data_IF_507475162930
#
_entry.id   IF_507475162930
#
_cell.length_a   1.000
_cell.length_b   1.000
_cell.length_c   1.000
_cell.angle_alpha   90.00
_cell.angle_beta   90.00
_cell.angle_gamma   90.00
#
_symmetry.space_group_name_H-M   'P 1'
#
loop_
_entity.id
_entity.type
_entity.pdbx_description
1 polymer ?
#
# COMPACT_ATOMS: atom_id res chain seq x y z
N UNK A 1 -19.48 5.92 15.52
CA UNK A 1 -18.33 6.01 15.70
C UNK A 1 -17.49 5.80 14.38
N UNK A 2 -17.01 7.37 13.57
CA UNK A 2 -16.42 7.17 12.40
C UNK A 2 -15.37 8.46 12.18
N UNK A 3 -14.19 8.27 13.05
CA UNK A 3 -13.79 9.57 13.98
C UNK A 3 -12.08 9.05 12.93
N UNK A 4 -12.02 8.15 12.20
CA UNK A 4 -10.06 8.07 11.52
C UNK A 4 -10.32 8.29 10.28
N UNK A 5 -11.44 9.05 9.70
CA UNK A 5 -11.49 9.51 8.31
C UNK A 5 -10.79 10.67 8.03
N UNK A 6 -10.19 11.31 8.99
CA UNK A 6 -9.83 12.62 8.63
C UNK A 6 -8.38 12.49 7.85
N UNK A 7 -7.66 11.60 8.17
CA UNK A 7 -6.15 11.65 7.28
C UNK A 7 -6.99 11.07 5.57
N UNK A 8 -7.53 10.23 5.57
CA UNK A 8 -8.02 9.56 4.48
C UNK A 8 -8.73 10.86 3.29
N UNK A 9 -9.30 11.51 4.10
CA UNK A 9 -9.84 12.62 3.05
C UNK A 9 -9.05 13.95 2.81
N UNK A 10 -7.96 13.79 3.52
CA UNK A 10 -6.84 14.51 3.28
C UNK A 10 -5.85 14.27 1.97
N UNK A 11 -5.93 13.04 2.06
CA UNK A 11 -5.07 12.11 1.27
C UNK A 11 -5.86 12.49 -0.23
N UNK A 12 -7.36 12.48 -0.19
CA UNK A 12 -8.31 12.15 -1.18
C UNK A 12 -8.07 13.24 -2.13
N UNK A 13 -7.70 14.65 -1.22
CA UNK A 13 -7.94 15.61 -1.75
C UNK A 13 -6.49 16.26 -2.69
N UNK A 14 -5.46 15.06 -2.35
CA UNK A 14 -3.65 15.67 -2.47
C UNK A 14 -3.80 15.46 -3.94
N UNK A 15 -2.65 16.08 -4.87
CA UNK A 15 -2.65 16.08 -6.51
C UNK A 15 -1.95 15.12 -6.71
N UNK A 16 -2.57 14.06 -7.82
CA UNK A 16 -1.88 13.17 -8.64
C UNK A 16 -0.70 13.09 -8.96
N UNK A 17 0.02 14.13 -8.76
CA UNK A 17 1.24 14.32 -9.58
C UNK A 17 1.87 14.28 -7.96
N UNK A 18 1.71 14.53 -6.16
CA UNK A 18 2.39 14.68 -5.06
C UNK A 18 2.08 13.34 -4.57
N UNK A 19 0.80 12.63 -5.20
CA UNK A 19 0.86 11.31 -4.84
C UNK A 19 1.90 10.40 -5.59
N UNK A 20 2.10 10.51 -7.07
CA UNK A 20 3.24 9.78 -7.63
C UNK A 20 4.02 10.12 -7.12
N UNK A 21 4.58 11.09 -6.56
CA UNK A 21 5.88 11.18 -6.02
C UNK A 21 5.94 10.53 -4.59
N UNK A 22 5.17 10.54 -3.91
CA UNK A 22 4.90 9.96 -2.51
C UNK A 22 5.42 8.89 -2.87
N UNK A 23 4.60 7.84 -4.34
CA UNK A 23 4.47 6.34 -4.08
C UNK A 23 6.32 6.03 -4.40
N UNK A 24 6.71 7.15 -5.05
CA UNK A 24 8.26 6.76 -5.83
C UNK A 24 9.10 6.70 -4.91
N UNK A 25 8.91 7.64 -4.07
CA UNK A 25 9.76 7.72 -3.02
C UNK A 25 9.45 6.75 -1.63
N UNK A 26 8.29 6.87 -1.52
CA UNK A 26 8.63 5.73 -0.57
C UNK A 26 8.96 4.46 -0.92
N UNK A 27 8.65 3.62 -2.08
CA UNK A 27 9.64 2.97 -3.46
C UNK A 27 11.28 3.10 -2.92
N UNK A 28 11.74 3.71 -3.38
CA UNK A 28 12.94 4.51 -3.10
C UNK A 28 13.33 3.62 -1.71
N UNK A 29 12.71 4.58 -0.48
CA UNK A 29 13.41 3.84 0.58
C UNK A 29 13.12 2.77 1.20
N UNK A 30 11.85 2.02 0.88
CA UNK A 30 11.71 0.73 0.84
C UNK A 30 12.89 -0.40 -0.46
N UNK A 31 13.11 0.14 -1.08
CA UNK A 31 14.36 -0.49 -2.01
C UNK A 31 15.73 -0.13 -1.10
N UNK A 32 15.76 0.87 -0.87
CA UNK A 32 17.44 1.52 -0.73
C UNK A 32 17.71 1.27 0.70
N UNK A 33 16.50 1.48 1.81
CA UNK A 33 16.69 1.03 3.39
C UNK A 33 16.29 0.04 3.58
N UNK A 34 16.07 -1.17 2.98
CA UNK A 34 15.67 -2.49 2.81
C UNK A 34 16.51 -3.16 3.98
N UNK A 35 15.97 -4.03 4.83
CA UNK A 35 16.88 -4.09 5.96
C UNK A 35 16.92 -3.86 7.52
N UNK A 36 16.56 -2.49 7.31
CA UNK A 36 17.10 -1.56 8.68
C UNK A 36 15.70 -2.28 10.20
N UNK A 37 16.23 -2.70 10.79
CA UNK A 37 15.33 -3.22 11.93
C UNK A 37 14.78 -1.98 12.45
N UNK A 38 15.19 -1.20 12.52
CA UNK A 38 14.49 0.51 13.12
C UNK A 38 13.08 0.94 12.53
N UNK A 39 13.41 0.29 11.20
CA UNK A 39 12.23 0.70 9.95
C UNK A 39 10.86 -0.16 10.15
N UNK A 40 11.79 -1.55 10.20
CA UNK A 40 10.60 -2.37 10.30
C UNK A 40 10.15 -2.44 11.93
N UNK A 41 10.80 -2.31 12.71
CA UNK A 41 10.39 -2.42 14.47
C UNK A 41 9.12 -0.67 14.10
N UNK A 42 9.47 0.16 13.88
CA UNK A 42 8.71 1.83 13.73
C UNK A 42 7.22 1.35 12.19
N UNK A 43 7.40 0.63 11.65
CA UNK A 43 6.49 0.10 10.50
C UNK A 43 5.81 -0.82 11.64
N UNK A 44 5.80 -1.66 11.96
CA UNK A 44 5.01 -3.04 13.00
C UNK A 44 4.04 -1.98 13.96
N UNK A 45 4.87 -0.69 14.90
CA UNK A 45 4.73 -0.21 15.81
C UNK A 45 3.38 0.54 15.26
N UNK A 46 3.63 1.65 14.13
CA UNK A 46 2.91 2.01 13.90
C UNK A 46 1.40 1.49 13.19
N UNK A 47 1.64 0.36 12.42
CA UNK A 47 0.91 -0.51 11.62
C UNK A 47 0.01 -0.76 13.15
N UNK A 48 0.02 -1.30 14.27
CA UNK A 48 -0.23 -1.97 15.59
C UNK A 48 -0.93 -0.57 16.52
N UNK A 49 -0.61 0.31 16.08
CA UNK A 49 -1.35 1.75 16.97
C UNK A 49 -2.15 2.17 16.28
N UNK A 50 -2.64 2.07 14.78
CA UNK A 50 -3.73 2.22 14.01
C UNK A 50 -4.66 1.10 13.90
N UNK A 51 -4.49 0.11 14.66
CA UNK A 51 -5.17 -1.26 14.55
C UNK A 51 -5.61 -2.01 13.18
N UNK A 52 -4.36 -1.33 11.95
CA UNK A 52 -4.70 -1.99 10.98
C UNK A 52 -3.35 -3.30 10.75
N UNK A 53 -2.90 -3.45 11.31
CA UNK A 53 -1.99 -5.07 11.53
C UNK A 53 -2.27 -5.74 10.74
N UNK A 54 -2.21 -6.52 9.45
CA UNK A 54 -2.51 -7.33 8.55
C UNK A 54 -2.04 -8.86 9.27
N UNK A 55 -2.70 -9.24 9.64
CA UNK A 55 -2.18 -11.12 10.54
C UNK A 55 -2.41 -11.96 9.12
N UNK A 56 -2.63 -11.86 8.15
CA UNK A 56 -3.16 -12.45 7.13
C UNK A 56 -1.06 -12.35 6.61
N UNK A 57 -0.46 -11.14 6.87
CA UNK A 57 0.84 -11.25 5.99
C UNK A 57 2.06 -11.66 7.41
N UNK A 58 1.86 -12.27 8.30
CA UNK A 58 2.38 -12.50 9.62
C UNK A 58 2.55 -14.14 9.01
N UNK A 59 0.64 -15.03 8.42
CA UNK A 59 1.44 -16.09 7.92
C UNK A 59 2.14 -16.22 7.10
N UNK A 60 2.36 -15.18 5.45
CA UNK A 60 2.98 -15.31 4.39
C UNK A 60 4.02 -15.54 4.62
N UNK A 61 4.56 -14.22 5.96
CA UNK A 61 6.11 -14.55 6.36
C UNK A 61 6.28 -15.79 7.17
N UNK A 62 5.68 -16.47 7.97
CA UNK A 62 5.80 -17.71 8.01
C UNK A 62 6.33 -19.00 7.63
N UNK A 63 5.12 -18.62 6.41
CA UNK A 63 5.30 -19.35 5.26
C UNK A 63 6.38 -19.44 4.71
N UNK A 64 6.89 -18.37 4.17
CA UNK A 64 8.19 -18.03 3.28
C UNK A 64 9.24 -18.78 4.62
N UNK A 65 9.53 -17.71 5.91
CA UNK A 65 10.70 -18.50 6.54
C UNK A 65 10.92 -19.96 6.45
N UNK A 66 9.51 -20.90 6.46
CA UNK A 66 9.59 -22.28 6.83
C UNK A 66 10.02 -22.88 5.01
N UNK A 67 9.92 -21.71 4.12
CA UNK A 67 10.57 -22.30 3.21
C UNK A 67 11.61 -22.06 2.75
N UNK A 68 12.14 -20.89 3.31
CA UNK A 68 13.16 -20.61 3.46
C UNK A 68 14.31 -21.92 3.88
N UNK A 69 14.21 -21.82 4.86
CA UNK A 69 14.67 -23.31 5.89
C UNK A 69 14.71 -25.03 5.63
N UNK A 70 13.61 -25.13 4.16
CA UNK A 70 13.98 -26.13 3.35
C UNK A 70 15.36 -26.36 3.08
N UNK A 71 16.50 -25.31 2.07
CA UNK A 71 17.51 -26.53 2.08
C UNK A 71 18.63 -26.51 2.79
N UNK A 72 18.60 -25.79 4.60
CA UNK A 72 19.27 -26.14 5.86
C UNK A 72 18.63 -27.70 5.82
N UNK A 73 17.72 -28.02 5.31
CA UNK A 73 16.66 -29.61 6.03
C UNK A 73 17.23 -30.54 4.91
N UNK A 74 17.98 -30.04 3.56
CA UNK A 74 18.91 -30.81 2.89
C UNK A 74 20.38 -30.59 2.67
N UNK A 75 20.79 -30.26 3.75
CA UNK A 75 22.34 -29.61 4.12
C UNK A 75 23.07 -29.25 2.84
N UNK A 76 22.18 -27.95 2.60
CA UNK A 76 23.09 -26.94 1.91
C UNK A 76 23.17 -26.06 2.86
N UNK A 77 24.70 -25.62 2.10
CA UNK A 77 25.55 -24.65 3.38
C UNK A 77 24.66 -23.12 2.88
N UNK A 78 23.63 -22.92 3.50
CA UNK A 78 22.67 -21.96 3.55
C UNK A 78 23.19 -20.92 5.32
N UNK A 79 23.39 -19.80 4.65
CA UNK A 79 23.99 -18.84 6.23
C UNK A 79 22.77 -18.03 6.40
N UNK A 80 22.47 -18.70 7.97
CA UNK A 80 21.26 -18.01 8.84
C UNK A 80 20.93 -16.76 8.68
N UNK A 81 21.94 -15.99 8.51
CA UNK A 81 22.19 -14.58 8.41
C UNK A 81 21.76 -13.85 7.46
N UNK A 82 21.96 -14.51 6.15
CA UNK A 82 21.57 -14.19 4.84
C UNK A 82 19.75 -14.59 4.73
N UNK A 83 19.63 -15.61 5.68
CA UNK A 83 18.21 -16.19 5.45
C UNK A 83 17.35 -15.13 6.55
N UNK A 84 17.93 -14.43 7.81
CA UNK A 84 17.07 -13.41 8.48
C UNK A 84 17.14 -12.40 7.64
N UNK A 85 18.22 -11.90 7.24
CA UNK A 85 18.42 -10.21 6.06
C UNK A 85 16.91 -10.38 5.52
N UNK A 86 16.76 -11.37 4.62
CA UNK A 86 16.25 -11.45 3.31
C UNK A 86 14.25 -12.01 4.23
N UNK A 87 14.17 -12.16 5.26
CA UNK A 87 12.76 -12.29 5.68
C UNK A 87 12.89 -10.71 6.48
N UNK A 88 13.59 -10.01 6.81
CA UNK A 88 13.70 -8.69 7.61
C UNK A 88 13.31 -7.36 6.22
N UNK A 89 13.94 -7.95 4.99
CA UNK A 89 13.68 -7.59 4.08
C UNK A 89 12.21 -7.55 3.43
N UNK A 90 11.46 -8.99 3.06
CA UNK A 90 10.39 -9.15 2.91
C UNK A 90 9.11 -8.53 3.63
N UNK A 91 9.32 -8.86 5.17
CA UNK A 91 8.41 -8.02 6.26
C UNK A 91 8.66 -6.65 5.95
N UNK A 92 9.66 -5.68 5.63
CA UNK A 92 9.50 -4.38 5.63
C UNK A 92 8.66 -4.17 4.26
N UNK A 93 9.38 -4.67 3.13
CA UNK A 93 8.48 -4.26 1.87
C UNK A 93 7.23 -4.67 2.25
N UNK A 94 6.21 -5.58 2.42
CA UNK A 94 5.02 -6.04 2.72
C UNK A 94 4.15 -5.17 3.87
N UNK A 95 5.08 -4.62 4.91
CA UNK A 95 4.12 -4.04 6.00
C UNK A 95 4.38 -2.27 5.31
N UNK A 96 5.43 -2.05 4.91
CA UNK A 96 5.59 -0.63 3.89
C UNK A 96 4.28 -0.59 3.36
N UNK A 97 4.24 -1.71 2.13
CA UNK A 97 3.43 -1.52 0.78
C UNK A 97 1.90 -1.45 1.61
N UNK A 98 1.53 -2.04 2.52
CA UNK A 98 0.49 -2.19 3.50
C UNK A 98 0.41 -0.51 4.06
N UNK A 99 1.30 -0.43 4.83
CA UNK A 99 1.28 1.51 5.32
C UNK A 99 0.93 1.96 4.09
N UNK A 100 1.93 2.07 2.97
CA UNK A 100 1.32 3.35 2.06
C UNK A 100 0.27 2.86 0.95
N UNK A 101 -0.42 1.94 1.18
CA UNK A 101 -1.53 1.26 0.61
C UNK A 101 -3.13 2.02 0.89
N UNK A 102 -2.58 2.80 2.26
CA UNK A 102 -3.72 3.06 3.09
C UNK A 102 -3.66 4.84 2.94
N UNK A 103 -2.85 5.26 1.56
CA UNK A 103 -2.37 6.69 1.52
C UNK A 103 -2.89 6.70 0.02
N UNK A 104 -2.38 5.74 -0.93
CA UNK A 104 -2.26 5.62 -1.89
C UNK A 104 -3.77 4.59 -2.54
N UNK A 105 -4.66 5.15 -3.46
CA UNK A 105 -5.64 4.33 -4.70
C UNK A 105 -4.85 4.37 -5.48
N UNK A 106 -4.68 3.25 -6.29
CA UNK A 106 -4.07 3.52 -7.50
C UNK A 106 -4.93 4.20 -8.91
N UNK A 107 -6.27 3.87 -8.51
CA UNK A 107 -6.87 4.63 -9.08
C UNK A 107 -6.85 6.67 -9.33
N UNK A 108 -6.10 6.75 -8.26
CA UNK A 108 -5.88 8.51 -8.29
C UNK A 108 -4.72 8.57 -9.00
N UNK A 109 -3.91 7.72 -9.18
CA UNK A 109 -2.40 7.82 -10.56
C UNK A 109 -3.27 7.78 -12.03
N UNK A 110 -4.37 6.86 -12.06
CA UNK A 110 -5.05 6.49 -13.26
C UNK A 110 -5.09 7.95 -14.31
N UNK A 111 -5.57 9.44 -13.96
CA UNK A 111 -5.62 10.10 -14.85
C UNK A 111 -3.90 10.71 -15.40
N UNK A 112 -3.38 10.40 -14.56
CA UNK A 112 -1.43 10.64 -15.08
C UNK A 112 -1.36 10.01 -16.39
N UNK A 113 -2.20 8.55 -16.07
CA UNK A 113 -1.48 7.46 -17.27
C UNK A 113 -2.81 7.58 -18.12
N UNK A 114 -3.13 8.76 -18.36
CA UNK A 114 -4.27 9.20 -19.65
C UNK A 114 -3.28 9.75 -20.69
N UNK A 115 -1.89 10.03 -20.47
CA UNK A 115 -1.17 10.46 -21.57
C UNK A 115 -0.16 8.90 -22.01
N UNK A 116 -0.73 7.65 -21.87
CA UNK A 116 -0.33 6.36 -22.25
C UNK A 116 -1.57 5.53 -22.39
N UNK A 117 -2.29 5.82 -23.57
CA UNK A 117 -3.85 5.46 -23.83
C UNK A 117 -3.49 3.83 -23.76
N UNK A 118 -2.92 2.62 -24.51
CA UNK A 118 -2.51 1.92 -24.72
C UNK A 118 -2.20 0.74 -23.58
N UNK A 119 -1.51 1.52 -22.79
CA UNK A 119 -1.16 0.88 -21.45
C UNK A 119 -2.22 0.72 -20.66
N UNK A 120 -3.24 1.91 -20.85
CA UNK A 120 -4.28 2.13 -19.51
C UNK A 120 -5.18 1.59 -19.56
N UNK A 121 -5.45 1.16 -20.55
CA UNK A 121 -6.81 0.31 -21.09
C UNK A 121 -6.81 -1.20 -20.82
N UNK A 122 -5.29 -1.71 -21.26
CA UNK A 122 -4.75 -2.89 -20.76
C UNK A 122 -4.82 -3.21 -19.07
N UNK A 123 -4.07 -2.39 -18.47
CA UNK A 123 -3.90 -2.01 -16.54
C UNK A 123 -5.07 -1.99 -16.07
N UNK A 124 -6.13 -1.43 -16.34
CA UNK A 124 -7.63 -1.19 -16.51
C UNK A 124 -8.95 -2.65 -16.79
N UNK A 125 -8.32 -3.10 -17.92
CA UNK A 125 -8.82 -4.58 -17.91
C UNK A 125 -8.53 -6.02 -16.94
N UNK A 126 -6.79 -5.41 -16.98
CA UNK A 126 -6.27 -6.27 -15.74
C UNK A 126 -6.98 -5.84 -14.06
N UNK A 127 -7.09 -4.81 -14.13
CA UNK A 127 -7.44 -4.04 -12.64
C UNK A 127 -9.20 -5.18 -12.17
N UNK A 128 -10.19 -4.57 -13.31
CA UNK A 128 -11.37 -4.63 -12.78
C UNK A 128 -11.43 -6.17 -13.16
N UNK A 129 -10.61 -7.12 -13.80
CA UNK A 129 -10.94 -8.65 -13.63
C UNK A 129 -10.23 -8.81 -12.36
N UNK A 130 -9.45 -8.49 -11.40
CA UNK A 130 -9.40 -9.25 -10.47
C UNK A 130 -10.34 -9.21 -9.48
N UNK A 131 -11.20 -8.44 -9.06
CA UNK A 131 -12.25 -8.60 -8.12
C UNK A 131 -13.77 -9.92 -8.92
N UNK A 132 -13.68 -9.29 -10.37
CA UNK A 132 -14.74 -10.40 -10.83
C UNK A 132 -14.23 -11.94 -11.00
N UNK A 133 -13.23 -12.24 -11.08
CA UNK A 133 -11.96 -13.15 -10.72
C UNK A 133 -12.23 -14.00 -9.19
N UNK A 134 -12.12 -12.91 -8.31
CA UNK A 134 -11.97 -13.37 -7.03
C UNK A 134 -13.74 -13.75 -6.75
N UNK A 135 -14.14 -13.27 -7.06
CA UNK A 135 -16.00 -13.51 -6.94
C UNK A 135 -16.24 -14.95 -7.50
N UNK A 136 -16.06 -15.06 -9.33
CA UNK A 136 -15.73 -16.69 -9.70
C UNK A 136 -15.07 -17.68 -8.87
N UNK A 137 -14.28 -16.95 -8.31
CA UNK A 137 -13.04 -18.18 -7.80
C UNK A 137 -14.10 -18.44 -6.12
N UNK A 138 -14.84 -17.66 -5.87
CA UNK A 138 -15.41 -17.61 -4.41
C UNK A 138 -16.41 -18.45 -4.80
N UNK A 139 -17.15 -18.36 -5.84
CA UNK A 139 -18.86 -19.13 -6.22
C UNK A 139 -18.13 -20.24 -6.87
N UNK A 140 -16.77 -20.46 -7.76
CA UNK A 140 -16.34 -22.08 -7.59
C UNK A 140 -15.94 -22.87 -6.91
N UNK A 141 -15.31 -22.46 -5.82
CA UNK A 141 -15.03 -22.84 -4.17
C UNK A 141 -16.38 -23.66 -3.61
N UNK A 142 -17.54 -23.15 -4.05
CA UNK A 142 -18.54 -23.00 -3.53
C UNK A 142 -19.54 -24.11 -4.13
N UNK A 143 -19.42 -23.69 -5.63
CA UNK A 143 -19.94 -24.54 -6.30
C UNK A 143 -19.07 -25.76 -7.22
N UNK A 144 -19.20 -26.54 -6.48
CA UNK A 144 -18.02 -28.09 -7.95
C UNK A 144 -18.52 -28.03 -8.92
N UNK A 145 -19.60 -27.67 -9.70
CA UNK A 145 -19.55 -27.60 -10.96
C UNK A 145 -19.04 -27.20 -11.97
N UNK A 146 -18.00 -27.64 -12.69
CA UNK A 146 -17.44 -27.42 -14.04
C UNK A 146 -17.96 -26.57 -14.98
N UNK A 147 -18.96 -26.10 -14.79
CA UNK A 147 -19.64 -25.08 -15.90
C UNK A 147 -20.40 -23.80 -15.36
N UNK A 148 -20.61 -23.54 -14.41
CA UNK A 148 -20.48 -22.53 -14.12
C UNK A 148 -19.54 -21.29 -13.46
N UNK A 149 -18.47 -21.36 -13.32
CA UNK A 149 -17.20 -20.63 -13.60
C UNK A 149 -17.20 -20.20 -14.80
N UNK A 150 -17.19 -20.96 -16.05
CA UNK A 150 -17.27 -20.02 -17.28
C UNK A 150 -18.08 -18.66 -17.14
N UNK A 151 -19.39 -19.48 -17.02
CA UNK A 151 -20.58 -18.21 -17.28
C UNK A 151 -20.60 -17.08 -16.24
N UNK A 152 -19.73 -17.37 -14.94
CA UNK A 152 -19.09 -16.21 -14.12
C UNK A 152 -18.29 -15.13 -14.71
N UNK A 153 -17.38 -16.06 -15.62
CA UNK A 153 -16.50 -15.28 -16.12
C UNK A 153 -17.06 -14.21 -17.34
N UNK A 154 -17.63 -15.02 -18.52
CA UNK A 154 -18.79 -14.51 -18.83
C UNK A 154 -19.53 -13.26 -18.96
N UNK A 155 -20.32 -12.95 -17.58
CA UNK A 155 -20.91 -12.63 -17.22
C UNK A 155 -20.31 -11.04 -16.57
N UNK A 156 -19.03 -11.67 -16.29
CA UNK A 156 -17.65 -10.70 -15.79
C UNK A 156 -17.53 -10.01 -16.98
N UNK A 157 -16.87 -10.71 -17.82
CA UNK A 157 -16.53 -9.47 -18.72
C UNK A 157 -17.76 -8.66 -19.78
N UNK A 158 -19.26 -9.31 -19.38
CA UNK A 158 -19.79 -8.72 -20.25
C UNK A 158 -21.00 -7.73 -19.73
N UNK A 159 -20.56 -7.52 -17.95
CA UNK A 159 -20.85 -6.67 -17.34
C UNK A 159 -19.64 -5.52 -17.10
N UNK A 160 -18.85 -5.99 -17.98
CA UNK A 160 -17.79 -4.42 -17.91
C UNK A 160 -17.64 -4.05 -19.78
N UNK A 161 -18.40 -5.01 -20.27
CA UNK A 161 -18.62 -4.33 -21.70
C UNK A 161 -19.43 -3.21 -21.79
N UNK A 162 -20.72 -3.51 -20.90
CA UNK A 162 -22.02 -2.02 -20.34
C UNK A 162 -21.69 -1.63 -19.50
N UNK A 163 -20.54 -1.68 -18.53
CA UNK A 163 -20.05 -0.21 -17.29
C UNK A 163 -19.76 1.15 -18.59
N UNK A 164 -20.40 1.84 -18.22
CA UNK A 164 -19.70 3.04 -19.10
C UNK A 164 -18.31 3.37 -18.90
N UNK A 165 -17.33 3.62 -19.98
CA UNK A 165 -16.34 3.68 -19.89
C UNK A 165 -16.24 5.01 -18.83
N UNK A 166 -15.15 4.65 -17.62
CA UNK A 166 -15.08 5.81 -17.21
C UNK A 166 -15.11 7.04 -16.90
N UNK A 167 -16.10 7.63 -16.54
CA UNK A 167 -15.58 9.33 -16.18
C UNK A 167 -14.40 9.99 -15.19
N UNK A 168 -13.61 9.59 -15.86
CA UNK A 168 -12.01 9.96 -15.06
C UNK A 168 -12.16 10.80 -14.53
N UNK A 169 -12.03 10.95 -13.03
CA UNK A 169 -11.82 12.56 -12.39
C UNK A 169 -11.26 13.22 -12.93
N UNK A 170 -11.61 14.50 -13.95
CA UNK A 170 -10.45 15.96 -14.85
C UNK A 170 -9.43 16.02 -13.18
N UNK A 171 -8.28 16.15 -13.43
CA UNK A 171 -6.77 16.19 -12.88
C UNK A 171 -7.31 17.69 -12.64
N UNK A 172 -7.20 18.40 -11.43
CA UNK A 172 -7.15 19.91 -10.61
C UNK A 172 -5.84 20.41 -11.43
N UNK A 173 -6.21 21.70 -11.77
CA UNK A 173 -4.95 22.75 -11.90
C UNK A 173 -4.06 22.29 -10.68
N UNK A 174 -2.43 22.14 -10.78
CA UNK A 174 -1.18 22.51 -10.13
C UNK A 174 -1.74 23.40 -9.16
N UNK A 175 -1.65 23.56 -8.00
CA UNK A 175 -1.75 25.10 -7.13
C UNK A 175 -0.56 24.92 -6.50
N UNK A 176 -0.19 26.15 -5.82
CA UNK A 176 0.65 26.36 -4.74
C UNK A 176 1.27 25.60 -3.74
N UNK A 177 0.34 25.46 -3.42
CA UNK A 177 -0.07 24.36 -1.91
C UNK A 177 0.48 23.05 -2.43
N UNK A 178 0.32 22.06 -3.65
CA UNK A 178 0.62 21.34 -4.01
C UNK A 178 2.52 21.25 -3.82
N UNK A 179 2.85 22.41 -4.49
CA UNK A 179 4.39 22.71 -4.39
C UNK A 179 4.73 22.69 -3.05
N UNK A 180 4.20 23.30 -2.30
CA UNK A 180 4.36 23.18 -0.44
C UNK A 180 4.23 21.50 -0.19
N UNK A 181 3.69 20.83 -0.27
CA UNK A 181 3.26 19.39 -0.28
C UNK A 181 4.37 18.67 -0.69
N UNK A 182 5.20 19.20 -2.11
CA UNK A 182 5.90 18.42 -2.77
C UNK A 182 7.86 18.60 -1.99
N UNK A 183 7.55 19.85 -1.55
CA UNK A 183 8.79 20.53 -0.93
C UNK A 183 8.81 19.65 0.29
N UNK A 184 7.90 19.89 1.39
CA UNK A 184 8.06 19.16 2.48
C UNK A 184 8.35 17.62 2.37
N UNK A 185 7.60 17.32 1.55
CA UNK A 185 7.98 15.28 1.07
C UNK A 185 9.27 15.40 1.04
N UNK A 186 10.04 15.93 -0.26
CA UNK A 186 11.40 16.17 -0.08
C UNK A 186 12.41 16.13 0.60
N UNK A 187 12.12 17.38 1.36
CA UNK A 187 12.35 17.71 3.01
C UNK A 187 12.69 16.42 3.83
N UNK A 188 11.19 15.89 4.28
CA UNK A 188 11.75 14.52 4.73
C UNK A 188 11.84 13.39 3.95
N UNK A 189 12.04 13.44 2.77
CA UNK A 189 12.55 12.32 2.03
C UNK A 189 14.29 12.55 2.14
N UNK A 190 15.00 13.97 2.17
CA UNK A 190 16.48 13.93 2.60
C UNK A 190 16.68 13.45 3.44
N UNK A 191 15.46 13.64 4.76
CA UNK A 191 16.12 13.63 6.14
C UNK A 191 15.78 12.00 6.46
N UNK A 192 15.34 11.25 5.64
CA UNK A 192 14.85 9.90 6.09
C UNK A 192 16.09 9.51 5.80
N UNK A 193 16.79 9.92 4.76
CA UNK A 193 18.20 9.20 4.05
C UNK A 193 19.32 9.65 4.77
N UNK A 194 19.23 10.44 4.96
CA UNK A 194 20.56 10.87 5.96
C UNK A 194 20.72 10.95 7.62
N UNK A 195 19.65 10.78 8.27
CA UNK A 195 19.57 10.54 9.21
C UNK A 195 18.45 9.24 9.93
N UNK A 196 17.53 9.47 9.76
CA UNK A 196 16.74 8.09 10.38
C UNK A 196 15.70 8.08 8.93
N UNK A 197 15.32 6.79 8.98
CA UNK A 197 14.07 5.75 7.82
C UNK A 197 13.14 6.27 8.22
N UNK A 198 12.79 6.55 9.83
CA UNK A 198 11.43 6.62 10.74
C UNK A 198 11.28 8.07 10.68
N UNK A 199 11.35 9.08 10.08
CA UNK A 199 11.28 10.05 9.84
C UNK A 199 10.28 9.97 8.59
N UNK A 200 10.88 9.39 7.40
CA UNK A 200 9.22 9.14 6.85
C UNK A 200 8.34 8.49 6.96
N UNK A 201 8.19 7.63 8.35
CA UNK A 201 7.19 6.93 8.53
C UNK A 201 6.41 8.07 9.52
N UNK A 202 7.06 9.28 9.78
CA UNK A 202 6.03 9.81 10.12
C UNK A 202 5.62 11.62 9.52
N UNK A 203 6.28 11.70 8.16
CA UNK A 203 5.39 12.56 6.73
C UNK A 203 3.88 12.58 7.36
N UNK A 204 3.57 11.61 6.90
CA UNK A 204 2.21 11.65 6.83
C UNK A 204 1.58 12.29 7.97
N UNK A 205 1.88 12.17 8.96
CA UNK A 205 1.33 13.32 10.25
C UNK A 205 2.11 14.16 10.55
N UNK A 206 2.88 14.84 9.91
CA UNK A 206 3.56 16.17 9.70
C UNK A 206 2.38 17.50 8.97
N UNK A 207 1.48 16.65 7.92
CA UNK A 207 0.35 17.23 7.49
C UNK A 207 -0.93 17.50 8.62
N UNK A 208 -1.53 18.84 8.12
CA UNK A 208 -2.47 19.58 8.70
C UNK A 208 -3.45 18.64 9.32
N UNK A 209 -3.81 17.49 8.40
CA UNK A 209 -4.89 16.09 8.92
C UNK A 209 -4.01 15.41 10.00
N UNK A 210 -3.13 15.21 9.82
CA UNK A 210 -1.91 14.34 10.34
C UNK A 210 -1.77 15.05 11.71
N UNK A 211 -1.46 16.01 11.86
CA UNK A 211 -1.24 16.47 13.76
C UNK A 211 -2.66 16.59 14.83
N UNK A 212 -3.88 17.15 13.70
CA UNK A 212 -5.07 16.79 14.30
C UNK A 212 -5.48 15.04 14.39
N UNK A 213 -4.84 14.52 14.26
CA UNK A 213 -5.07 12.72 14.30
C UNK A 213 -4.01 12.41 15.01
N UNK A 214 -2.84 13.16 15.44
CA UNK A 214 -1.40 12.05 16.37
C UNK A 214 -2.22 13.01 17.88
N UNK A 215 -2.75 14.33 17.76
CA UNK A 215 -3.57 14.85 18.98
C UNK A 215 -5.02 14.06 19.78
N UNK A 216 -5.02 13.50 18.71
CA UNK A 216 -6.58 12.43 18.71
C UNK A 216 -6.31 11.16 19.08
N UNK A 217 -5.60 10.73 19.41
CA UNK A 217 -4.40 9.33 19.64
C UNK A 217 -3.60 9.63 20.94
N UNK A 218 -3.14 10.64 21.13
CA UNK A 218 -2.63 11.49 22.40
C UNK A 218 -3.96 11.82 23.51
N UNK A 219 -4.77 12.44 23.50
CA UNK A 219 -6.14 12.57 23.78
C UNK A 219 -6.79 11.54 24.09
N UNK A 220 -6.87 10.07 23.40
CA UNK A 220 -7.97 9.13 23.75
C UNK A 220 -6.98 8.38 24.60
N UNK A 221 -5.86 8.37 24.98
CA UNK A 221 -4.78 7.75 25.81
C UNK A 221 -4.89 8.83 27.40
N UNK A 222 -5.30 9.65 27.15
CA UNK A 222 -5.22 10.45 28.61
C UNK A 222 -6.64 10.30 29.12
N UNK A 223 -7.78 9.99 28.23
CA UNK A 223 -8.96 9.88 29.23
C UNK A 223 -9.59 8.65 29.15
N UNK A 224 -8.38 7.48 29.16
CA UNK A 224 -8.33 6.08 29.85
C UNK A 224 -7.60 6.24 31.13
N UNK A 225 -7.58 7.04 31.29
CA UNK A 225 -6.94 7.31 32.58
C UNK A 225 -7.84 8.25 34.08
#
# INVERSE_FOLDING_TARGET
>A
MRFLSSNEADWERRHAVTLLFFLLVHLYVLIHVNGSLSLLAGLVLLLLLERRFPVAMLGLLVAFALISLAPILLQWDVSIRALSDQIVRLATFLFGMVWASRFMRLERLLPLLRRFPQSTRLLYGAWALVPSMERAIRLSLRSHQRQDWREAIVVGIDSQRREPVYALPRLRSFQGDDLVHLFILFICFVAALKWSPLIWLLYPYLTKGGVRDALVILRARTSAN
#
